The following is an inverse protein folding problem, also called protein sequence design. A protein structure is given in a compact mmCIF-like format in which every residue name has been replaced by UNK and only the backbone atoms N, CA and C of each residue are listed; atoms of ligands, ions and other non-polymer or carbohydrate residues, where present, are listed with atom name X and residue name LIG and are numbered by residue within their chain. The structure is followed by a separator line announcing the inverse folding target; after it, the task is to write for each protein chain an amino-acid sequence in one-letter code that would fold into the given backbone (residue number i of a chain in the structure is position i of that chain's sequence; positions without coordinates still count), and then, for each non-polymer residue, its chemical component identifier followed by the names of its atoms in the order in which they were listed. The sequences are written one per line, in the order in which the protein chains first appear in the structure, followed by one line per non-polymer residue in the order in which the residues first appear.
data_IF_500646263485
#
_entry.id   IF_500646263485
#
_cell.length_a   1.000
_cell.length_b   1.000
_cell.length_c   1.000
_cell.angle_alpha   90.00
_cell.angle_beta   90.00
_cell.angle_gamma   90.00
#
_symmetry.space_group_name_H-M   'P 1'
#
loop_
_entity.id
_entity.type
_entity.pdbx_description
1 polymer ?
#
# COMPACT_ATOMS: atom_id res chain seq x y z
N UNK A 1 19.65 55.40 7.84
CA UNK A 1 20.42 55.04 9.31
C UNK A 1 19.97 54.01 9.82
N UNK A 2 20.28 52.92 10.23
CA UNK A 2 20.11 51.52 10.78
C UNK A 2 20.73 52.04 12.19
N UNK A 3 20.09 51.31 13.14
CA UNK A 3 20.49 51.14 14.73
C UNK A 3 19.64 51.92 15.72
N UNK A 4 18.12 51.40 15.98
CA UNK A 4 17.88 51.20 17.36
C UNK A 4 17.02 49.42 16.88
N UNK A 5 16.73 49.11 18.01
CA UNK A 5 15.72 47.96 18.12
C UNK A 5 16.38 46.62 17.49
N UNK A 6 17.90 46.31 17.50
CA UNK A 6 18.09 45.03 18.46
C UNK A 6 18.54 45.12 19.38
N UNK A 7 17.57 44.38 20.34
CA UNK A 7 18.16 44.13 21.98
C UNK A 7 16.95 44.65 22.37
N UNK A 8 15.10 44.37 23.05
CA UNK A 8 15.12 43.91 23.63
C UNK A 8 14.06 42.37 24.23
N UNK A 9 14.39 41.60 24.20
CA UNK A 9 13.74 40.07 24.87
C UNK A 9 12.53 40.08 24.03
N UNK A 10 12.76 38.67 23.53
CA UNK A 10 11.50 37.75 23.21
C UNK A 10 11.81 36.15 22.94
N UNK A 11 12.15 35.71 24.32
CA UNK A 11 11.97 34.17 24.50
C UNK A 11 10.72 33.81 23.41
N UNK A 12 11.37 33.08 22.60
CA UNK A 12 10.45 32.39 21.76
C UNK A 12 10.72 31.34 21.02
N UNK A 13 11.71 30.19 22.08
CA UNK A 13 11.86 28.78 21.57
C UNK A 13 10.63 28.62 20.33
N UNK A 14 11.00 28.56 18.77
CA UNK A 14 10.76 28.06 18.26
C UNK A 14 10.35 26.70 18.72
N UNK A 15 9.27 26.04 18.64
CA UNK A 15 8.54 24.99 18.85
C UNK A 15 9.04 24.48 17.47
N UNK A 16 9.57 23.12 17.54
CA UNK A 16 9.67 22.52 16.39
C UNK A 16 8.38 22.44 15.33
N UNK A 17 7.69 23.37 14.47
CA UNK A 17 6.68 22.95 13.99
C UNK A 17 6.49 21.88 13.58
N UNK A 18 5.80 20.32 14.27
CA UNK A 18 5.81 19.22 13.91
C UNK A 18 4.88 19.66 12.73
N UNK A 19 5.47 19.69 11.38
CA UNK A 19 4.91 20.07 10.08
C UNK A 19 3.67 18.79 10.01
N UNK A 20 2.40 18.81 9.84
CA UNK A 20 1.92 18.00 10.23
C UNK A 20 1.48 16.70 9.31
N UNK A 21 2.52 15.77 9.37
CA UNK A 21 2.93 14.96 8.43
C UNK A 21 1.94 14.15 8.44
N UNK A 22 0.81 14.27 6.80
CA UNK A 22 -1.05 13.97 6.62
C UNK A 22 -1.04 13.13 6.90
N UNK A 23 -2.17 12.62 7.69
CA UNK A 23 -2.61 11.29 8.38
C UNK A 23 -1.89 10.28 7.82
N UNK A 24 -0.63 9.34 7.21
CA UNK A 24 -0.78 8.09 7.03
C UNK A 24 -1.88 7.26 6.63
N UNK A 25 -2.68 7.34 5.54
CA UNK A 25 -3.76 6.49 5.88
C UNK A 25 -3.28 5.49 5.18
N UNK A 26 -3.11 4.47 6.28
CA UNK A 26 -2.41 2.92 5.92
C UNK A 26 -3.80 2.20 5.25
N UNK A 27 -3.83 2.09 3.57
CA UNK A 27 -5.13 1.64 2.85
C UNK A 27 -4.34 0.16 3.24
N UNK A 28 -5.00 -1.02 4.09
CA UNK A 28 -4.73 -2.24 3.86
C UNK A 28 -5.04 -2.64 2.17
N UNK A 29 -3.98 -2.88 1.89
CA UNK A 29 -3.91 -3.27 0.40
C UNK A 29 -3.20 -4.71 0.75
N UNK A 30 -3.50 -5.68 -0.06
CA UNK A 30 -3.57 -7.56 -0.20
C UNK A 30 -2.73 -7.48 -1.41
N UNK A 31 -1.32 -8.12 -1.27
CA UNK A 31 -0.86 -8.75 -2.42
C UNK A 31 -1.29 -9.74 -2.95
N UNK A 32 -1.24 -9.94 -4.20
CA UNK A 32 -2.24 -11.24 -4.72
C UNK A 32 -0.90 -12.00 -5.03
N UNK A 33 0.50 -11.69 -4.85
CA UNK A 33 1.10 -12.76 -5.10
C UNK A 33 2.01 -12.96 -4.12
N UNK A 34 1.45 -12.63 -2.95
CA UNK A 34 2.26 -13.34 -1.66
C UNK A 34 1.17 -13.44 -0.53
N UNK A 35 -0.09 -12.78 -0.83
CA UNK A 35 -1.12 -12.66 0.74
C UNK A 35 -1.28 -14.68 0.58
N UNK A 36 -1.68 -14.72 1.85
CA UNK A 36 -2.22 -16.47 2.35
C UNK A 36 -3.62 -16.41 1.76
N UNK A 37 -4.18 -17.98 1.54
CA UNK A 37 -5.72 -17.67 1.58
C UNK A 37 -6.47 -17.25 3.16
N UNK A 38 -6.19 -16.98 4.09
CA UNK A 38 -7.04 -16.40 4.85
C UNK A 38 -7.03 -14.84 4.60
N UNK A 39 -5.87 -14.68 4.34
CA UNK A 39 -5.64 -12.87 3.88
C UNK A 39 -6.54 -12.55 2.66
N UNK A 40 -6.32 -13.49 1.82
CA UNK A 40 -7.05 -13.53 0.35
C UNK A 40 -8.86 -13.43 0.71
N UNK A 41 -9.22 -14.41 1.43
CA UNK A 41 -10.88 -14.87 1.95
C UNK A 41 -11.02 -13.23 2.44
N UNK A 42 -10.51 -12.31 2.92
CA UNK A 42 -11.37 -10.93 3.64
C UNK A 42 -11.48 -10.04 2.12
N UNK A 43 -11.26 -10.45 1.00
CA UNK A 43 -11.26 -9.80 0.68
C UNK A 43 -13.25 -9.78 -0.39
N UNK A 44 -13.81 -8.42 -0.56
CA UNK A 44 -15.51 -8.62 -1.00
C UNK A 44 -15.67 -9.52 -1.98
N UNK A 45 -16.57 -10.67 -2.00
CA UNK A 45 -16.89 -11.63 -2.43
C UNK A 45 -15.73 -12.62 -2.73
N UNK A 46 -14.47 -12.44 -2.46
CA UNK A 46 -13.69 -13.76 -2.39
C UNK A 46 -13.82 -14.39 -1.35
N UNK A 47 -14.74 -15.71 -1.06
CA UNK A 47 -14.57 -16.57 0.21
C UNK A 47 -13.61 -17.83 -0.16
N UNK A 48 -13.28 -18.77 0.99
CA UNK A 48 -12.46 -19.71 1.34
C UNK A 48 -12.17 -20.76 0.11
N UNK A 49 -13.10 -20.59 -0.99
CA UNK A 49 -12.66 -21.55 -1.80
C UNK A 49 -12.15 -20.77 -3.22
N UNK A 50 -12.29 -19.60 -3.50
CA UNK A 50 -11.85 -18.57 -4.05
C UNK A 50 -10.51 -18.39 -4.35
N UNK A 51 -10.40 -17.95 -2.74
CA UNK A 51 -8.90 -17.48 -2.18
C UNK A 51 -7.99 -18.76 -2.49
N UNK A 52 -8.42 -20.16 -1.43
CA UNK A 52 -7.72 -21.45 -2.41
C UNK A 52 -6.87 -21.43 -3.48
N UNK A 53 -7.87 -21.41 -4.17
CA UNK A 53 -8.28 -21.20 -5.94
C UNK A 53 -6.65 -20.47 -6.19
N UNK A 54 -6.78 -19.06 -6.11
CA UNK A 54 -6.00 -18.31 -6.46
C UNK A 54 -4.40 -18.58 -5.69
N UNK A 55 -4.03 -19.13 -4.60
CA UNK A 55 -2.74 -19.82 -3.89
C UNK A 55 -2.49 -21.15 -5.10
N UNK A 56 -3.53 -22.03 -5.25
CA UNK A 56 -3.39 -22.96 -6.54
C UNK A 56 -2.51 -22.37 -8.04
N UNK A 57 -3.41 -21.66 -8.03
CA UNK A 57 -3.40 -21.12 -9.32
C UNK A 57 -1.81 -20.84 -9.10
N UNK A 58 -1.79 -19.35 -8.33
CA UNK A 58 -0.28 -19.29 -8.52
C UNK A 58 0.84 -20.14 -8.05
N UNK A 59 0.48 -21.74 -7.67
CA UNK A 59 1.87 -22.20 -7.33
C UNK A 59 2.04 -23.10 -8.61
N UNK A 60 0.93 -23.31 -9.36
CA UNK A 60 0.89 -24.07 -10.53
C UNK A 60 1.12 -23.21 -11.81
N UNK A 61 0.70 -22.07 -11.64
CA UNK A 61 1.68 -21.07 -13.63
C UNK A 61 2.38 -19.82 -12.91
N UNK A 62 2.51 -20.19 -11.89
CA UNK A 62 3.45 -18.72 -11.57
C UNK A 62 2.49 -17.58 -11.03
N UNK A 63 3.66 -16.41 -10.53
CA UNK A 63 2.92 -14.91 -10.21
C UNK A 63 1.88 -14.22 -11.24
N UNK A 64 0.94 -13.47 -10.74
CA UNK A 64 -0.17 -12.72 -11.86
C UNK A 64 0.69 -11.99 -12.46
N UNK A 65 0.54 -11.29 -13.37
CA UNK A 65 1.19 -10.38 -14.14
C UNK A 65 0.33 -9.27 -14.03
N UNK A 66 -1.16 -9.21 -14.13
CA UNK A 66 -2.33 -8.45 -14.21
C UNK A 66 -3.28 -8.77 -13.84
N UNK A 67 -4.34 -8.29 -13.35
CA UNK A 67 -5.55 -8.28 -13.16
C UNK A 67 -6.40 -9.25 -14.25
N UNK A 68 -6.47 -9.34 -15.77
CA UNK A 68 -6.77 -9.86 -16.49
C UNK A 68 -6.23 -11.40 -16.15
N UNK A 69 -5.21 -11.25 -16.24
CA UNK A 69 -4.66 -12.97 -15.99
C UNK A 69 -5.54 -13.46 -14.88
N UNK A 70 -5.53 -12.46 -13.70
CA UNK A 70 -6.06 -13.16 -12.36
C UNK A 70 -7.67 -13.34 -12.78
N UNK A 71 -8.11 -13.33 -13.40
CA UNK A 71 -9.40 -12.57 -14.18
C UNK A 71 -9.45 -14.20 -14.78
N UNK A 72 -8.64 -14.65 -15.68
CA UNK A 72 -9.27 -15.66 -16.94
C UNK A 72 -8.67 -17.22 -16.17
N UNK A 73 -7.44 -16.95 -15.31
CA UNK A 73 -6.99 -18.28 -14.72
C UNK A 73 -8.17 -18.57 -13.68
N UNK A 74 -8.40 -17.67 -12.25
CA UNK A 74 -8.96 -18.12 -11.59
C UNK A 74 -10.79 -17.92 -12.09
N UNK A 75 -11.37 -18.97 -12.11
CA UNK A 75 -12.10 -19.68 -12.51
C UNK A 75 -13.42 -18.94 -10.94
N UNK A 76 -14.41 -18.05 -11.33
CA UNK A 76 -15.41 -17.08 -10.64
C UNK A 76 -14.88 -15.77 -10.16
N UNK A 77 -13.60 -15.54 -10.87
CA UNK A 77 -13.35 -13.94 -10.60
C UNK A 77 -13.76 -13.25 -11.80
N UNK A 78 -15.22 -12.78 -12.21
CA UNK A 78 -15.86 -12.14 -13.16
C UNK A 78 -15.39 -10.74 -12.83
N UNK A 79 -15.80 -9.98 -14.00
CA UNK A 79 -15.48 -8.60 -14.28
C UNK A 79 -16.12 -7.72 -12.70
N UNK A 80 -17.38 -7.89 -12.10
CA UNK A 80 -17.82 -7.02 -11.23
C UNK A 80 -16.94 -7.43 -9.82
N UNK A 81 -16.74 -9.15 -9.49
CA UNK A 81 -15.97 -9.19 -8.47
C UNK A 81 -14.53 -8.24 -8.52
N UNK A 82 -13.70 -8.35 -9.47
CA UNK A 82 -12.61 -7.33 -10.11
C UNK A 82 -12.59 -6.47 -9.33
N UNK A 83 -13.57 -5.93 -10.26
CA UNK A 83 -14.14 -4.20 -9.68
C UNK A 83 -13.97 -3.56 -8.33
N UNK A 84 -14.73 -4.96 -7.90
CA UNK A 84 -15.17 -4.44 -5.95
C UNK A 84 -13.48 -4.74 -5.49
N UNK A 85 -12.69 -6.32 -5.56
CA UNK A 85 -11.51 -6.40 -4.89
C UNK A 85 -10.10 -5.49 -5.41
N UNK A 86 -10.92 -4.81 -6.62
CA UNK A 86 -9.40 -3.77 -6.99
C UNK A 86 -8.85 -2.77 -5.84
N UNK A 87 -9.45 -1.99 -5.29
CA UNK A 87 -9.15 -0.76 -4.54
C UNK A 87 -8.83 -1.06 -3.34
N UNK A 88 -8.39 -2.80 -2.98
CA UNK A 88 -7.83 -3.60 -1.74
C UNK A 88 -6.82 -4.09 -2.24
N UNK A 89 -6.56 -4.28 -3.14
CA UNK A 89 -5.26 -4.89 -4.25
C UNK A 89 -4.27 -4.10 -4.22
N UNK A 90 -2.86 -4.54 -4.11
CA UNK A 90 -1.40 -4.30 -4.34
C UNK A 90 -1.72 -3.94 -6.05
N UNK A 91 -1.25 -2.95 -6.68
CA UNK A 91 -0.86 -2.72 -8.00
C UNK A 91 -0.07 -3.63 -8.63
N UNK A 92 -0.54 -4.64 -9.34
CA UNK A 92 0.16 -5.67 -9.88
C UNK A 92 1.57 -4.78 -11.16
N UNK A 93 2.53 -4.83 -10.82
CA UNK A 93 3.74 -4.59 -11.26
C UNK A 93 4.38 -3.40 -11.00
N UNK A 94 3.76 -2.63 -9.95
CA UNK A 94 4.53 -1.47 -9.20
C UNK A 94 4.53 -2.49 -8.23
N UNK A 95 6.22 -2.41 -7.95
CA UNK A 95 6.82 -3.02 -6.72
C UNK A 95 6.56 -1.54 -5.65
N UNK A 96 6.45 -1.57 -4.42
CA UNK A 96 6.27 -0.18 -3.42
C UNK A 96 7.70 0.22 -3.59
N UNK A 97 7.27 1.61 -3.64
CA UNK A 97 9.05 2.45 -3.39
C UNK A 97 9.63 1.74 -2.43
N UNK A 98 11.31 0.95 -2.80
CA UNK A 98 11.70 1.02 -1.76
C UNK A 98 12.08 2.51 -1.40
N UNK A 99 12.13 3.14 -2.28
CA UNK A 99 11.99 4.84 -1.35
C UNK A 99 11.84 5.28 -0.04
N UNK A 100 11.01 4.46 0.35
CA UNK A 100 10.46 4.94 1.57
C UNK A 100 11.48 4.23 2.93
N UNK A 101 12.33 2.84 2.59
CA UNK A 101 12.92 2.25 3.61
C UNK A 101 14.15 2.75 3.38
N UNK A 102 14.66 3.13 2.47
CA UNK A 102 16.05 3.86 2.32
C UNK A 102 16.38 5.14 2.40
N UNK A 103 15.56 5.23 2.71
CA UNK A 103 15.43 7.32 2.97
C UNK A 103 15.30 7.32 4.86
N UNK A 104 15.59 6.00 5.61
CA UNK A 104 15.10 6.31 7.02
C UNK A 104 16.66 5.48 7.56
N UNK A 105 17.52 5.04 6.74
CA UNK A 105 18.75 4.51 7.80
C UNK A 105 19.88 4.75 6.52
N UNK A 106 20.20 6.01 6.21
CA UNK A 106 20.94 6.82 5.49
C UNK A 106 21.37 8.67 5.74
N UNK A 107 20.33 8.56 6.93
CA UNK A 107 20.49 10.06 7.79
C UNK A 107 21.90 10.18 8.87
N UNK A 108 23.48 10.22 8.68
CA UNK A 108 24.42 9.78 9.42
C UNK A 108 23.92 11.86 10.89
#
# INVERSE_FOLDING_TARGET
MVAWWIYRGGLVGGIIELEQVPPQTAHFQVDINSADWPELAQLPGIGPVLARRIVEERNNGGPFVDYDDLARRVSGIGPKTLAQIRPYLRPLGAQPNSADRSQAEANP
#
